data_IF_044415492093
#
_entry.id   IF_044415492093
#
_cell.length_a   1.000
_cell.length_b   1.000
_cell.length_c   1.000
_cell.angle_alpha   90.00
_cell.angle_beta   90.00
_cell.angle_gamma   90.00
#
_symmetry.space_group_name_H-M   'P 1'
#
loop_
_entity.id
_entity.type
_entity.pdbx_description
1 polymer ?
#
# COMPACT_ATOMS: atom_id res chain seq x y z
N UNK A 1 -9.77 -8.04 -2.59
CA UNK A 1 -9.19 -6.26 -3.37
C UNK A 1 -9.14 -5.88 -1.96
N UNK A 2 -7.73 -5.30 -2.04
CA UNK A 2 -6.68 -4.34 -1.26
C UNK A 2 -7.39 -2.97 -1.90
N UNK A 3 -6.97 -2.01 -0.58
CA UNK A 3 -7.18 -0.95 -0.84
C UNK A 3 -5.54 0.01 -1.45
N UNK A 4 -5.51 0.56 -2.52
CA UNK A 4 -4.39 1.09 -3.17
C UNK A 4 -3.77 2.00 -1.67
N UNK A 5 -2.34 1.92 -1.22
CA UNK A 5 -1.73 2.91 -0.87
C UNK A 5 -0.85 3.55 -1.58
N UNK A 6 -0.70 4.84 -1.10
CA UNK A 6 0.24 5.86 -1.63
C UNK A 6 1.48 6.15 -0.69
N UNK A 7 1.62 5.73 0.22
CA UNK A 7 2.45 5.62 1.34
C UNK A 7 2.94 4.28 1.94
N UNK A 8 4.22 4.66 2.51
CA UNK A 8 4.43 3.13 2.80
C UNK A 8 5.98 3.13 3.55
N UNK A 9 6.77 2.51 4.76
CA UNK A 9 7.92 2.16 5.01
C UNK A 9 8.99 1.99 4.08
N UNK A 10 10.32 2.60 3.53
CA UNK A 10 11.20 2.42 3.07
C UNK A 10 12.26 1.21 4.22
N UNK A 11 12.63 1.13 3.42
CA UNK A 11 13.61 -0.32 3.81
C UNK A 11 14.33 0.15 4.64
N UNK A 12 15.03 1.59 5.49
CA UNK A 12 15.29 1.89 6.25
C UNK A 12 13.92 2.77 7.75
N UNK A 13 12.87 1.58 7.35
CA UNK A 13 11.82 2.35 8.31
C UNK A 13 11.94 3.66 8.06
N UNK A 14 11.34 4.49 7.00
CA UNK A 14 11.41 5.52 7.15
C UNK A 14 10.02 6.06 6.27
N UNK A 15 8.54 7.26 6.29
CA UNK A 15 7.61 7.23 6.08
C UNK A 15 8.52 7.81 3.91
N UNK A 16 7.59 6.70 3.16
CA UNK A 16 7.93 6.82 1.63
C UNK A 16 6.92 7.23 0.59
N UNK A 17 6.75 8.19 0.13
CA UNK A 17 5.23 7.94 -1.00
C UNK A 17 5.93 7.53 -2.22
N UNK A 18 4.56 6.64 -2.75
CA UNK A 18 4.86 5.50 -4.01
C UNK A 18 5.19 6.29 -5.16
N UNK A 19 5.14 8.08 -5.29
CA UNK A 19 6.21 8.53 -6.39
C UNK A 19 7.65 8.45 -6.30
N UNK A 20 7.87 8.61 -4.35
CA UNK A 20 9.76 8.69 -4.44
C UNK A 20 9.83 7.82 -4.54
N UNK A 21 9.33 6.29 -4.50
CA UNK A 21 9.25 4.66 -4.07
C UNK A 21 9.52 4.19 -6.00
N UNK A 22 9.42 5.36 -6.84
CA UNK A 22 10.30 4.87 -8.06
C UNK A 22 11.75 4.74 -8.38
N UNK A 23 12.14 5.62 -7.69
CA UNK A 23 13.73 5.83 -7.50
C UNK A 23 14.37 4.73 -7.49
N UNK A 24 13.62 3.43 -6.84
CA UNK A 24 14.39 2.02 -6.05
C UNK A 24 12.92 0.89 -5.92
N UNK A 25 13.02 0.53 -7.08
CA UNK A 25 11.28 0.42 -7.45
C UNK A 25 11.54 -1.25 -7.13
N UNK A 26 12.40 -1.79 -6.65
CA UNK A 26 12.79 -3.04 -6.18
C UNK A 26 13.54 -3.13 -4.69
N UNK A 27 13.26 -1.82 -3.82
CA UNK A 27 13.58 -2.04 -2.87
C UNK A 27 11.75 -2.37 -1.64
N UNK A 28 13.04 -3.05 -0.31
CA UNK A 28 11.67 -3.86 0.35
C UNK A 28 10.63 -2.49 1.00
N UNK A 29 9.62 -2.18 1.12
CA UNK A 29 8.52 -1.79 1.14
C UNK A 29 7.70 -2.42 2.59
N UNK A 30 6.99 -2.02 3.12
CA UNK A 30 6.40 -2.22 4.50
C UNK A 30 5.52 -1.51 4.84
N UNK A 31 3.97 -1.31 5.40
CA UNK A 31 2.96 -0.83 5.66
C UNK A 31 3.40 -0.20 6.90
N UNK A 32 3.35 1.14 7.29
CA UNK A 32 3.39 2.09 8.22
C UNK A 32 2.19 1.70 9.43
N UNK A 33 1.28 1.35 8.83
CA UNK A 33 0.23 0.79 9.84
C UNK A 33 0.60 -0.93 10.51
N UNK A 34 0.82 -1.65 9.72
CA UNK A 34 0.59 -3.03 10.26
C UNK A 34 1.91 -3.70 9.81
N UNK A 35 2.53 -3.50 9.48
CA UNK A 35 4.34 -3.86 9.75
C UNK A 35 4.28 -4.54 8.14
N UNK A 36 3.13 -4.91 7.55
CA UNK A 36 3.23 -6.22 6.60
C UNK A 36 3.73 -6.01 4.97
N UNK A 37 4.56 -6.32 4.59
CA UNK A 37 5.52 -6.09 3.44
C UNK A 37 4.54 -6.11 1.84
N UNK A 38 4.63 -5.16 1.17
CA UNK A 38 4.20 -4.91 0.08
C UNK A 38 4.78 -5.05 -0.80
N UNK A 39 3.78 -5.29 -1.49
CA UNK A 39 3.93 -5.01 -3.23
C UNK A 39 4.08 -3.47 -3.55
N UNK A 40 5.29 -3.40 -4.67
CA UNK A 40 5.19 -1.89 -5.36
C UNK A 40 5.04 -2.42 -6.54
N UNK A 41 3.85 -1.61 -7.58
CA UNK A 41 3.38 -1.14 -8.29
C UNK A 41 3.99 0.00 -8.77
N UNK A 42 5.03 0.50 -10.05
CA UNK A 42 5.30 1.30 -10.67
C UNK A 42 4.28 2.37 -11.33
N UNK A 43 4.10 3.62 -11.61
CA UNK A 43 3.32 4.34 -12.76
C UNK A 43 3.51 3.37 -13.99
N UNK A 44 2.09 3.16 -14.47
CA UNK A 44 2.12 2.90 -16.18
C UNK A 44 0.90 3.60 -16.24
N UNK A 45 0.98 3.88 -17.76
CA UNK A 45 -0.18 4.49 -18.26
C UNK A 45 -0.46 5.66 -17.31
N UNK A 46 -1.81 6.25 -17.22
CA UNK A 46 -2.15 7.36 -16.16
C UNK A 46 -2.85 6.69 -14.72
N UNK A 47 -2.54 5.74 -14.51
CA UNK A 47 -2.24 5.11 -13.13
C UNK A 47 -1.18 5.67 -12.08
N UNK A 48 -1.40 6.43 -11.12
CA UNK A 48 -0.40 6.81 -9.69
C UNK A 48 0.62 5.34 -9.82
N UNK A 49 1.64 5.24 -9.38
CA UNK A 49 2.21 4.35 -8.23
C UNK A 49 1.68 4.14 -7.05
N UNK A 50 1.91 2.94 -6.66
CA UNK A 50 0.99 3.20 -5.52
C UNK A 50 1.80 1.15 -4.87
N UNK A 51 1.28 1.18 -3.43
CA UNK A 51 1.14 -0.45 -2.99
C UNK A 51 -0.06 -1.19 -2.49
N UNK A 52 0.37 -2.49 -3.12
CA UNK A 52 -0.79 -3.65 -2.41
C UNK A 52 -0.05 -4.12 -1.40
N UNK A 53 -1.26 -4.68 -0.48
CA UNK A 53 -1.00 -5.83 0.29
C UNK A 53 -1.11 -7.49 -0.09
N UNK A 54 -0.82 -7.97 -0.10
CA UNK A 54 -1.05 -9.70 -0.45
C UNK A 54 -0.97 -10.62 0.45
N UNK A 55 -2.22 -11.42 0.58
CA UNK A 55 -2.09 -13.17 1.40
C UNK A 55 -0.69 -13.51 2.13
N UNK A 56 0.07 -13.66 1.30
CA UNK A 56 1.28 -14.36 1.07
C UNK A 56 1.87 -13.39 2.79
N UNK A 57 2.12 -12.54 2.10
CA UNK A 57 2.73 -10.96 3.71
C UNK A 57 2.20 -10.14 4.59
N UNK A 58 1.18 -11.11 4.70
CA UNK A 58 0.24 -10.03 5.79
C UNK A 58 0.91 -10.41 7.02
N UNK A 59 1.45 -9.90 8.01
CA UNK A 59 1.49 -10.06 9.00
C UNK A 59 0.17 -10.44 10.04
N UNK A 60 0.28 -10.78 11.05
CA UNK A 60 -0.72 -11.66 11.78
C UNK A 60 -1.70 -10.58 12.56
N UNK A 61 -1.20 -8.81 12.72
CA UNK A 61 -2.37 -7.74 12.36
C UNK A 61 -2.79 -7.03 11.25
N UNK A 62 -1.56 -7.54 10.26
CA UNK A 62 -2.46 -7.36 9.07
C UNK A 62 -3.87 -7.16 8.17
N UNK A 63 -4.13 -8.31 9.02
CA UNK A 63 -5.82 -9.17 8.87
C UNK A 63 -6.52 -7.89 9.43
N UNK A 64 -6.11 -6.64 10.01
CA UNK A 64 -6.84 -5.74 10.40
C UNK A 64 -6.32 -4.14 10.32
N UNK A 65 -5.77 -4.55 9.23
CA UNK A 65 -5.09 -3.25 8.56
C UNK A 65 -6.16 -2.82 7.96
N UNK A 66 -6.59 -1.30 7.57
CA UNK A 66 -7.26 -0.51 7.15
C UNK A 66 -7.42 -0.41 5.47
N UNK A 67 -6.03 -0.55 4.74
CA UNK A 67 -5.97 -1.05 3.54
C UNK A 67 -6.23 -2.25 3.11
N UNK A 68 -6.18 -3.37 4.16
CA UNK A 68 -6.46 -4.43 3.77
C UNK A 68 -8.11 -4.98 4.17
N UNK A 69 -8.47 -4.25 5.41
CA UNK A 69 -10.26 -3.94 5.47
C UNK A 69 -10.71 -3.10 5.86
N UNK A 70 -10.33 -2.22 4.70
CA UNK A 70 -11.65 -0.76 4.77
C UNK A 70 -12.83 -0.96 5.34
N UNK A 71 -13.50 -0.19 6.33
CA UNK A 71 -14.94 0.19 6.81
C UNK A 71 -15.47 0.50 5.29
N UNK A 72 -16.97 0.16 6.08
CA UNK A 72 -17.75 0.17 4.12
C UNK A 72 -18.02 1.48 3.61
N UNK A 73 -17.40 2.60 4.85
CA UNK A 73 -17.85 4.24 4.67
C UNK A 73 -16.91 4.63 3.63
N UNK A 74 -15.56 4.37 4.14
CA UNK A 74 -14.18 4.05 2.96
C UNK A 74 -14.54 3.40 1.93
N UNK A 75 -15.16 1.97 1.79
CA UNK A 75 -15.41 1.51 0.18
C UNK A 75 -16.12 2.43 -0.17
N UNK A 76 -17.74 3.08 0.19
CA UNK A 76 -18.41 3.79 -0.32
C UNK A 76 -17.22 5.52 -0.99
N UNK A 77 -16.75 5.75 -0.51
CA UNK A 77 -15.55 6.79 -0.86
C UNK A 77 -14.49 6.48 -1.95
N UNK A 78 -13.98 5.39 -1.41
CA UNK A 78 -12.76 4.90 -2.76
C UNK A 78 -13.99 4.32 -3.95
N UNK A 79 -14.80 3.92 -4.02
CA UNK A 79 -15.70 3.49 -5.39
C UNK A 79 -16.89 4.92 -5.98
N UNK A 80 -16.39 6.13 -5.18
CA UNK A 80 -16.97 7.52 -5.82
C UNK A 80 -15.54 8.10 -6.80
N UNK A 81 -14.09 7.51 -6.64
CA UNK A 81 -13.05 8.34 -6.99
C UNK A 81 -12.42 7.28 -8.39
N UNK A 82 -13.36 6.70 -8.20
CA UNK A 82 -13.04 5.21 -9.65
C UNK A 82 -13.84 5.66 -10.48
#
# INVERSE_FOLDING_TARGET
>A
MYAKSFIALDGNGRLTGARTAQAAPYANYTCHLCGSALRYHPQYETELPWFEHTDDRLTEHGQQCPYVRPERREIQLIKRLQ
#
